data_IF_658417060416
#
_entry.id   IF_658417060416
#
_cell.length_a   1.000
_cell.length_b   1.000
_cell.length_c   1.000
_cell.angle_alpha   90.00
_cell.angle_beta   90.00
_cell.angle_gamma   90.00
#
_symmetry.space_group_name_H-M   'P 1'
#
loop_
_entity.id
_entity.type
_entity.pdbx_description
1 polymer ?
#
# COMPACT_ATOMS: atom_id res chain seq x y z
N UNK A 1 -17.81 -7.06 3.12
CA UNK A 1 -17.09 -8.27 2.56
C UNK A 1 -16.18 -8.33 2.61
N UNK A 2 -15.85 -9.52 2.97
CA UNK A 2 -14.02 -9.97 2.93
C UNK A 2 -13.89 -10.98 1.70
N UNK A 3 -12.27 -10.36 1.22
CA UNK A 3 -11.59 -10.54 0.39
C UNK A 3 -10.13 -11.17 0.48
N UNK A 4 -9.80 -12.03 0.36
CA UNK A 4 -8.08 -12.54 -0.02
C UNK A 4 -7.35 -12.18 -0.66
N UNK A 5 -6.22 -11.17 -0.23
CA UNK A 5 -5.51 -10.54 -1.27
C UNK A 5 -4.38 -10.92 -1.59
N UNK A 6 -3.76 -11.60 -0.43
CA UNK A 6 -2.45 -12.73 -0.65
C UNK A 6 -2.23 -13.50 0.14
N UNK A 7 -2.04 -14.75 -0.18
CA UNK A 7 -1.97 -15.86 0.80
C UNK A 7 -0.12 -16.79 0.32
N UNK A 8 0.26 -16.49 1.42
CA UNK A 8 1.77 -17.38 1.57
C UNK A 8 1.80 -18.45 2.69
N UNK A 9 3.00 -19.16 2.83
CA UNK A 9 3.50 -20.66 3.63
C UNK A 9 3.44 -19.53 4.98
N UNK A 10 3.33 -18.40 5.35
CA UNK A 10 3.98 -17.19 6.26
C UNK A 10 2.53 -16.82 6.63
N UNK A 11 0.93 -16.79 5.55
CA UNK A 11 -0.14 -16.36 6.68
C UNK A 11 -0.64 -15.93 5.36
N UNK A 12 -1.87 -15.18 5.38
CA UNK A 12 -3.13 -15.33 4.61
C UNK A 12 -2.87 -13.16 4.54
N UNK A 13 -2.91 -12.42 3.97
CA UNK A 13 -3.43 -11.16 3.84
C UNK A 13 -4.63 -10.99 3.29
N UNK A 14 -6.21 -10.47 4.03
CA UNK A 14 -7.21 -10.04 3.79
C UNK A 14 -7.71 -8.52 4.07
N UNK A 15 -8.90 -8.27 2.97
CA UNK A 15 -9.45 -6.60 3.00
C UNK A 15 -10.70 -6.81 3.61
N UNK A 16 -10.89 -6.23 4.25
CA UNK A 16 -12.72 -6.11 4.58
C UNK A 16 -13.44 -4.81 4.43
N UNK A 17 -14.44 -4.27 4.08
CA UNK A 17 -14.84 -3.63 4.11
C UNK A 17 -16.25 -3.80 4.95
N UNK A 18 -16.87 -3.18 6.02
CA UNK A 18 -18.18 -2.89 6.80
C UNK A 18 -18.42 -2.28 6.06
N UNK A 19 -20.05 -2.98 6.09
CA UNK A 19 -21.16 -2.68 5.46
C UNK A 19 -22.20 -1.99 5.97
N UNK A 20 -21.89 -1.57 7.45
CA UNK A 20 -22.32 -0.53 8.28
C UNK A 20 -21.84 0.90 8.04
N UNK A 21 -20.66 1.03 7.99
CA UNK A 21 -19.76 2.12 8.19
C UNK A 21 -19.04 2.71 6.97
N UNK A 22 -18.61 1.27 6.18
CA UNK A 22 -17.74 1.63 4.95
C UNK A 22 -16.61 1.59 5.40
N UNK A 23 -16.09 1.45 6.76
CA UNK A 23 -14.58 1.92 7.35
C UNK A 23 -13.86 0.32 6.57
N UNK A 24 -12.68 0.29 6.14
CA UNK A 24 -11.94 -0.51 4.94
C UNK A 24 -10.68 -1.19 6.26
N UNK A 25 -10.51 -2.21 6.47
CA UNK A 25 -9.19 -3.15 7.31
C UNK A 25 -8.95 -3.79 6.13
N UNK A 26 -7.66 -3.76 6.62
CA UNK A 26 -6.63 -4.69 6.24
C UNK A 26 -5.67 -5.50 7.07
N UNK A 27 -6.15 -6.83 7.57
CA UNK A 27 -5.86 -7.76 8.44
C UNK A 27 -5.02 -8.95 7.15
N UNK A 28 -3.63 -9.05 8.38
CA UNK A 28 -3.02 -10.30 8.17
C UNK A 28 -2.98 -11.51 9.37
N UNK A 29 -3.17 -12.65 8.56
CA UNK A 29 -3.49 -13.61 10.16
C UNK A 29 -2.09 -14.89 9.16
N UNK A 30 -1.38 -14.77 10.39
CA UNK A 30 -0.21 -15.97 10.65
C UNK A 30 -0.53 -17.01 11.43
N UNK A 31 -0.40 -18.46 10.72
CA UNK A 31 -0.54 -19.79 11.61
C UNK A 31 0.75 -20.04 12.46
N UNK A 32 0.89 -20.03 13.89
CA UNK A 32 1.90 -20.61 14.51
C UNK A 32 1.36 -21.79 15.24
N UNK A 33 2.62 -22.48 15.92
CA UNK A 33 2.63 -23.69 16.61
C UNK A 33 1.35 -23.33 17.96
N UNK A 34 1.07 -21.93 18.39
CA UNK A 34 0.41 -22.03 19.41
C UNK A 34 -0.87 -21.02 19.14
N UNK A 35 -0.99 -21.50 18.06
CA UNK A 35 -2.35 -21.07 17.07
C UNK A 35 -2.41 -19.75 16.38
N UNK A 36 -3.50 -18.93 16.03
CA UNK A 36 -3.68 -18.62 14.74
C UNK A 36 -3.42 -16.74 15.48
N UNK A 37 -2.29 -15.90 15.12
CA UNK A 37 -2.35 -14.81 15.52
C UNK A 37 -2.68 -13.65 14.17
N UNK A 38 -3.10 -12.92 14.60
CA UNK A 38 -3.32 -11.76 13.37
C UNK A 38 -3.48 -10.13 13.71
N UNK A 39 -2.91 -9.57 12.75
CA UNK A 39 -2.94 -7.54 13.07
C UNK A 39 -3.74 -7.54 11.87
N UNK A 40 -4.40 -6.21 12.81
CA UNK A 40 -5.55 -5.42 11.41
C UNK A 40 -5.27 -4.15 11.79
N UNK A 41 -5.49 -3.18 10.51
CA UNK A 41 -5.40 -1.86 10.39
C UNK A 41 -6.52 -1.50 9.96
N UNK A 42 -6.84 -0.27 10.19
CA UNK A 42 -8.29 0.83 9.59
C UNK A 42 -7.49 1.37 8.41
N UNK A 43 -7.71 1.41 7.16
CA UNK A 43 -7.23 1.85 5.72
C UNK A 43 -8.52 2.55 4.81
N UNK A 44 -7.67 3.44 4.28
CA UNK A 44 -8.47 4.54 3.12
C UNK A 44 -8.59 3.62 1.81
N UNK A 45 -7.51 2.93 1.79
CA UNK A 45 -6.71 2.31 0.53
C UNK A 45 -8.01 1.43 0.01
N UNK A 46 -8.29 1.28 -1.44
CA UNK A 46 -8.60 0.21 -1.91
C UNK A 46 -7.97 -0.86 -2.20
N UNK A 47 -9.07 -2.19 -2.07
CA UNK A 47 -7.65 -3.53 -2.77
C UNK A 47 -6.47 -3.59 -3.64
N UNK A 48 -6.87 -2.85 -4.85
CA UNK A 48 -5.50 -2.84 -5.51
C UNK A 48 -4.37 -1.61 -5.33
N UNK A 49 -5.00 -0.66 -4.62
CA UNK A 49 -3.62 0.57 -4.23
C UNK A 49 -3.09 -0.38 -3.29
N UNK A 50 -3.65 -1.19 -2.02
CA UNK A 50 -2.73 -2.35 -1.19
C UNK A 50 -1.50 -2.90 -2.02
N UNK A 51 -1.84 -3.44 -3.00
CA UNK A 51 -1.51 -4.64 -3.70
C UNK A 51 -0.30 -3.98 -4.64
N UNK A 52 -0.45 -2.66 -4.94
CA UNK A 52 0.76 -1.77 -5.70
C UNK A 52 1.36 -1.46 -5.15
N UNK A 53 1.27 -0.79 -3.51
CA UNK A 53 2.13 -0.52 -2.84
C UNK A 53 3.11 -1.64 -1.87
N UNK A 54 2.45 -2.93 -2.14
CA UNK A 54 3.09 -4.21 -1.94
C UNK A 54 4.42 -4.55 -2.63
N UNK A 55 3.85 -3.90 -3.76
CA UNK A 55 4.76 -4.59 -5.23
C UNK A 55 5.87 -3.76 -5.92
N UNK A 56 5.37 -1.92 -5.47
CA UNK A 56 6.69 -1.39 -6.04
C UNK A 56 7.86 -0.88 -5.03
N UNK A 57 9.01 -0.44 -5.53
CA UNK A 57 10.09 -0.60 -5.02
C UNK A 57 9.85 0.77 -3.76
N UNK A 58 10.29 0.40 -2.87
CA UNK A 58 10.97 1.45 -1.44
C UNK A 58 11.44 2.83 -2.40
N UNK A 59 10.71 3.58 -2.35
CA UNK A 59 11.13 5.25 -2.75
C UNK A 59 12.59 5.54 -1.98
N UNK A 60 13.74 5.28 -2.36
CA UNK A 60 14.97 5.62 -1.01
C UNK A 60 14.53 7.17 -1.04
N UNK A 61 15.62 7.67 0.37
CA UNK A 61 15.42 8.69 0.58
C UNK A 61 15.70 9.97 -0.42
N UNK A 62 17.02 9.39 -1.01
CA UNK A 62 17.57 9.97 -2.01
C UNK A 62 16.41 10.21 -3.04
N UNK A 63 15.80 9.47 -3.49
CA UNK A 63 14.56 10.22 -4.55
C UNK A 63 13.69 11.19 -4.22
N UNK A 64 13.53 11.06 -2.53
CA UNK A 64 12.78 11.95 -2.35
C UNK A 64 13.44 13.66 -2.36
N UNK A 65 14.69 13.71 -2.35
CA UNK A 65 15.94 14.74 -2.49
C UNK A 65 15.77 15.02 -3.71
N UNK A 66 16.09 14.41 -5.00
CA UNK A 66 16.29 14.66 -6.16
C UNK A 66 15.04 15.13 -6.30
N UNK A 67 13.73 14.70 -6.34
CA UNK A 67 12.09 14.93 -6.23
C UNK A 67 12.33 16.73 -6.12
N UNK A 68 12.53 17.09 -4.47
CA UNK A 68 12.47 18.54 -4.05
C UNK A 68 13.61 19.08 -4.96
N UNK A 69 14.53 18.30 -5.17
CA UNK A 69 15.69 19.49 -5.56
C UNK A 69 14.76 20.08 -7.39
N UNK A 70 14.57 18.93 -8.27
CA UNK A 70 13.76 19.03 -9.00
C UNK A 70 12.53 19.92 -9.31
N UNK A 71 11.85 20.12 -8.35
CA UNK A 71 10.85 20.59 -8.14
C UNK A 71 11.02 22.20 -7.73
N UNK A 72 12.53 22.48 -6.85
CA UNK A 72 12.80 24.01 -6.95
C UNK A 72 13.07 24.22 -7.66
N UNK A 73 14.05 23.65 -9.12
CA UNK A 73 14.54 24.08 -9.73
C UNK A 73 13.36 24.60 -11.15
N UNK A 74 12.03 24.15 -10.97
CA UNK A 74 10.88 23.83 -11.87
C UNK A 74 11.54 22.67 -12.93
N UNK A 75 12.63 22.45 -13.01
CA UNK A 75 13.14 21.64 -13.89
C UNK A 75 12.22 20.69 -14.14
N UNK A 76 10.98 19.79 -13.30
CA UNK A 76 10.24 18.72 -13.40
C UNK A 76 9.19 19.40 -14.31
N UNK A 77 8.68 20.84 -14.16
CA UNK A 77 7.31 21.45 -14.83
C UNK A 77 7.80 21.76 -16.24
N UNK A 78 9.35 22.01 -16.82
CA UNK A 78 9.50 22.59 -17.69
C UNK A 78 10.19 21.25 -18.74
N UNK A 79 10.37 20.00 -17.84
CA UNK A 79 10.60 18.70 -18.56
C UNK A 79 9.42 18.51 -18.75
N UNK A 80 8.27 18.21 -18.04
CA UNK A 80 6.92 18.03 -18.34
C UNK A 80 5.89 18.71 -19.43
N UNK A 81 6.39 20.03 -19.53
CA UNK A 81 5.70 20.80 -20.77
C UNK A 81 6.41 20.38 -21.92
N UNK A 82 7.12 19.52 -22.24
CA UNK A 82 8.04 19.30 -23.70
C UNK A 82 7.63 18.07 -24.02
N UNK A 83 6.66 17.20 -22.99
CA UNK A 83 6.30 15.96 -23.44
C UNK A 83 5.05 16.20 -23.95
N UNK A 84 4.42 17.39 -23.78
CA UNK A 84 2.72 17.47 -24.28
C UNK A 84 3.31 18.40 -25.52
#
# INVERSE_FOLDING_TARGET
MVQVLDESEYGVLTYATCNSCGANLLAKFASLPQGVVGNAILTDLKPQEVMDFAGDDNIADDDVLDLQYLISKKELVNNLKKLI
#
